data_IF_475680648183
#
_entry.id   IF_475680648183
#
_cell.length_a   1.000
_cell.length_b   1.000
_cell.length_c   1.000
_cell.angle_alpha   90.00
_cell.angle_beta   90.00
_cell.angle_gamma   90.00
#
_symmetry.space_group_name_H-M   'P 1'
#
loop_
_entity.id
_entity.type
_entity.pdbx_description
1 polymer ?
#
# COMPACT_ATOMS: atom_id res chain seq x y z
N UNK A 1 -11.96 -19.77 3.30
CA UNK A 1 -11.21 -19.66 4.91
C UNK A 1 -10.79 -18.76 5.36
N UNK A 2 -10.76 -17.42 4.59
CA UNK A 2 -10.60 -15.51 5.00
C UNK A 2 -11.55 -15.40 5.55
N UNK A 3 -13.25 -15.68 4.91
CA UNK A 3 -13.92 -14.99 5.72
C UNK A 3 -14.33 -15.75 7.28
N UNK A 4 -14.61 -17.11 7.46
CA UNK A 4 -14.83 -17.89 8.72
C UNK A 4 -13.17 -18.14 9.23
N UNK A 5 -12.69 -17.99 10.09
CA UNK A 5 -11.24 -18.19 10.33
C UNK A 5 -11.35 -19.30 12.06
N UNK A 6 -10.99 -20.41 10.98
CA UNK A 6 -11.20 -21.37 12.24
C UNK A 6 -9.05 -21.56 12.93
N UNK A 7 -9.31 -21.94 14.18
CA UNK A 7 -8.08 -21.51 15.17
C UNK A 7 -6.82 -22.51 14.36
N UNK A 8 -7.39 -23.91 13.92
CA UNK A 8 -6.40 -24.61 13.08
C UNK A 8 -6.81 -24.92 11.58
N UNK A 9 -5.70 -25.11 10.23
CA UNK A 9 -6.18 -25.53 9.38
C UNK A 9 -7.19 -26.69 9.29
N UNK A 10 -6.49 -27.56 10.49
CA UNK A 10 -7.18 -29.00 9.86
C UNK A 10 -8.93 -29.26 10.96
N UNK A 11 -9.52 -28.11 11.52
CA UNK A 11 -10.29 -27.99 11.97
C UNK A 11 -11.58 -27.62 10.89
N UNK A 12 -11.23 -26.86 9.89
CA UNK A 12 -11.84 -27.31 8.63
C UNK A 12 -12.81 -28.15 8.21
N UNK A 13 -11.79 -29.22 8.33
CA UNK A 13 -12.00 -30.78 8.28
C UNK A 13 -13.15 -31.67 9.30
N UNK A 14 -12.75 -31.26 10.41
CA UNK A 14 -13.37 -31.88 11.59
C UNK A 14 -14.91 -32.35 11.02
N UNK A 15 -15.25 -33.56 12.01
CA UNK A 15 -16.44 -33.56 12.06
C UNK A 15 -17.48 -32.93 12.90
N UNK A 16 -17.05 -32.46 14.12
CA UNK A 16 -17.64 -31.40 14.81
C UNK A 16 -18.54 -30.38 13.85
N UNK A 17 -19.81 -30.33 14.39
CA UNK A 17 -20.22 -29.46 13.51
C UNK A 17 -20.15 -27.79 13.29
N UNK A 18 -19.38 -27.62 14.87
CA UNK A 18 -19.25 -26.02 15.08
C UNK A 18 -17.64 -25.96 14.50
N UNK A 19 -17.00 -26.97 14.53
CA UNK A 19 -15.70 -26.26 13.93
C UNK A 19 -15.50 -26.60 12.81
N UNK A 20 -15.69 -27.82 11.81
CA UNK A 20 -16.55 -27.87 10.07
C UNK A 20 -16.94 -27.07 9.41
N UNK A 21 -16.48 -26.91 8.35
CA UNK A 21 -17.22 -26.60 7.30
C UNK A 21 -17.27 -27.66 5.83
N UNK A 22 -18.78 -27.71 5.75
CA UNK A 22 -18.82 -28.55 4.69
C UNK A 22 -18.91 -27.98 3.27
N UNK A 23 -18.45 -26.60 3.21
CA UNK A 23 -18.20 -26.47 1.90
C UNK A 23 -16.72 -26.60 1.40
N UNK A 24 -16.41 -26.54 2.78
CA UNK A 24 -14.63 -27.20 2.54
C UNK A 24 -14.29 -28.34 2.17
N UNK A 25 -15.18 -29.37 3.26
CA UNK A 25 -14.90 -30.59 2.57
C UNK A 25 -15.23 -31.01 1.52
N UNK A 26 -15.99 -30.56 0.94
CA UNK A 26 -16.66 -30.91 -0.49
C UNK A 26 -16.03 -30.40 -1.36
N UNK A 27 -15.38 -29.11 -1.42
CA UNK A 27 -14.59 -28.54 -2.09
C UNK A 27 -13.16 -29.60 -2.56
N UNK A 28 -12.28 -29.59 -1.26
CA UNK A 28 -11.08 -30.51 -1.36
C UNK A 28 -10.93 -31.38 0.09
N UNK A 29 -10.03 -32.50 -0.15
CA UNK A 29 -9.62 -33.30 0.74
C UNK A 29 -8.66 -32.67 1.64
N UNK A 30 -8.48 -33.02 2.80
CA UNK A 30 -7.57 -32.34 4.13
C UNK A 30 -6.34 -32.52 3.28
N UNK A 31 -5.91 -33.69 3.08
CA UNK A 31 -4.94 -34.36 2.47
C UNK A 31 -4.08 -33.73 1.74
N UNK A 32 -4.87 -33.61 0.45
CA UNK A 32 -4.39 -32.78 -0.93
C UNK A 32 -4.35 -31.74 -0.48
N UNK A 33 -5.31 -30.67 0.39
CA UNK A 33 -5.01 -29.19 0.34
C UNK A 33 -3.41 -29.53 1.61
N UNK A 34 -2.90 -30.09 2.29
CA UNK A 34 -2.10 -30.34 3.03
C UNK A 34 -1.19 -30.26 2.15
N UNK A 35 -0.83 -31.41 1.31
CA UNK A 35 -0.40 -31.75 -0.23
C UNK A 35 0.17 -30.36 -0.50
N UNK A 36 -0.76 -29.63 -1.30
CA UNK A 36 -1.03 -28.34 -2.05
C UNK A 36 -0.16 -27.33 -1.73
N UNK A 37 -0.70 -27.28 -0.24
CA UNK A 37 0.26 -25.97 0.62
C UNK A 37 1.66 -26.28 0.87
N UNK A 38 2.44 -27.67 0.87
CA UNK A 38 3.66 -27.91 1.41
C UNK A 38 4.37 -27.62 0.05
N UNK A 39 3.58 -28.41 -1.12
CA UNK A 39 4.42 -28.22 -2.48
C UNK A 39 4.45 -27.10 -3.19
N UNK A 40 3.60 -26.25 -2.63
CA UNK A 40 3.47 -24.51 -3.67
C UNK A 40 4.51 -23.94 -3.60
N UNK A 41 5.02 -23.45 -4.93
CA UNK A 41 6.33 -22.43 -5.01
C UNK A 41 5.55 -21.51 -6.44
N UNK A 42 5.96 -20.15 -5.70
CA UNK A 42 5.76 -18.92 -6.75
C UNK A 42 6.50 -18.81 -7.84
N UNK A 43 8.00 -19.05 -7.41
CA UNK A 43 9.36 -19.24 -8.27
C UNK A 43 9.79 -20.68 -8.80
N UNK A 44 10.12 -20.92 -10.02
CA UNK A 44 11.02 -22.19 -9.95
C UNK A 44 12.11 -21.80 -8.91
N UNK A 45 12.54 -23.17 -8.39
CA UNK A 45 13.70 -23.38 -7.30
C UNK A 45 15.11 -24.14 -8.09
N UNK A 46 14.89 -24.24 -9.21
CA UNK A 46 15.94 -24.33 -10.31
C UNK A 46 16.69 -23.11 -10.13
N UNK A 47 15.75 -21.90 -10.67
CA UNK A 47 16.81 -20.38 -11.04
C UNK A 47 16.99 -19.70 -10.11
N UNK A 48 16.79 -20.46 -8.27
CA UNK A 48 16.46 -19.74 -7.01
C UNK A 48 18.38 -19.72 -6.93
N UNK A 49 18.70 -18.46 -6.64
CA UNK A 49 20.44 -18.09 -6.11
C UNK A 49 20.22 -18.11 -4.75
N UNK A 50 21.97 -18.72 -4.65
CA UNK A 50 21.85 -18.65 -2.99
C UNK A 50 22.29 -17.09 -2.16
N UNK A 51 21.67 -17.38 -1.03
CA UNK A 51 22.10 -16.05 -0.63
C UNK A 51 24.32 -15.44 -0.46
N UNK A 52 25.09 -16.86 -1.00
CA UNK A 52 26.19 -16.34 -1.08
C UNK A 52 26.72 -15.95 -3.10
N UNK A 53 25.65 -16.03 -4.06
CA UNK A 53 25.93 -16.02 -5.13
C UNK A 53 25.81 -14.83 -5.67
N UNK A 54 26.31 -14.46 -6.94
CA UNK A 54 26.28 -12.74 -7.22
C UNK A 54 24.91 -13.03 -7.94
N UNK A 55 24.41 -11.80 -7.93
CA UNK A 55 22.76 -11.45 -8.42
C UNK A 55 21.80 -11.88 -7.73
N UNK A 56 21.99 -12.71 -6.34
CA UNK A 56 21.19 -13.00 -5.31
C UNK A 56 20.35 -11.46 -5.09
N UNK A 57 18.79 -12.03 -5.35
CA UNK A 57 17.61 -11.04 -4.62
C UNK A 57 17.22 -12.07 -3.86
N UNK A 58 16.99 -11.24 -2.55
CA UNK A 58 15.86 -11.58 -1.60
C UNK A 58 14.60 -11.92 -1.94
N UNK A 59 13.67 -11.11 -2.64
CA UNK A 59 12.64 -11.37 -3.28
C UNK A 59 12.38 -12.25 -4.34
N UNK A 60 13.49 -12.98 -4.77
CA UNK A 60 13.31 -14.22 -5.94
C UNK A 60 12.08 -15.30 -5.94
N UNK A 61 11.70 -15.09 -4.64
CA UNK A 61 11.11 -16.48 -4.02
C UNK A 61 9.77 -15.87 -4.31
N UNK A 62 9.07 -14.24 -4.44
CA UNK A 62 7.61 -13.98 -5.02
C UNK A 62 7.75 -13.11 -5.96
N UNK A 63 8.94 -12.68 -6.70
CA UNK A 63 9.14 -11.92 -7.91
C UNK A 63 8.12 -12.03 -9.20
N UNK A 64 8.34 -13.83 -9.59
CA UNK A 64 7.25 -13.93 -10.78
C UNK A 64 5.53 -13.03 -10.10
N UNK A 65 5.25 -13.59 -9.22
CA UNK A 65 3.82 -12.96 -8.64
C UNK A 65 3.84 -11.52 -8.82
N UNK A 66 4.80 -11.05 -7.91
CA UNK A 66 5.21 -9.62 -7.44
C UNK A 66 4.70 -8.56 -8.99
N UNK A 67 5.97 -8.89 -9.84
CA UNK A 67 5.89 -8.44 -11.09
C UNK A 67 4.48 -8.57 -12.29
N UNK A 68 4.16 -9.66 -12.01
CA UNK A 68 2.83 -10.09 -12.66
C UNK A 68 1.62 -9.00 -11.79
N UNK A 69 1.25 -9.16 -10.73
CA UNK A 69 -0.16 -8.03 -9.96
C UNK A 69 0.54 -6.85 -10.23
N UNK A 70 2.06 -6.21 -10.13
CA UNK A 70 2.08 -4.66 -10.35
C UNK A 70 1.89 -4.50 -11.69
N UNK A 71 2.24 -5.25 -12.69
CA UNK A 71 1.92 -5.03 -14.25
C UNK A 71 -0.20 -4.77 -14.63
N UNK A 72 -0.33 -5.52 -14.19
CA UNK A 72 -2.31 -6.00 -14.16
C UNK A 72 -2.33 -4.63 -13.09
N UNK A 73 -2.04 -4.31 -11.82
CA UNK A 73 -2.77 -3.44 -11.10
C UNK A 73 -2.39 -1.74 -11.79
N UNK A 74 -1.32 -1.69 -12.66
CA UNK A 74 -0.96 -0.21 -13.58
C UNK A 74 -2.07 -0.52 -14.98
N UNK A 75 -2.18 -1.62 -15.23
CA UNK A 75 -3.14 -1.80 -16.36
C UNK A 75 -4.43 -1.68 -16.30
N UNK A 76 -5.27 -2.02 -15.43
CA UNK A 76 -6.19 -2.06 -15.22
C UNK A 76 -6.97 -1.16 -14.48
N UNK A 77 -6.19 -0.01 -13.89
CA UNK A 77 -7.03 1.27 -13.36
C UNK A 77 -6.48 2.27 -13.57
N UNK A 78 -7.23 3.12 -14.25
CA UNK A 78 -7.03 4.37 -14.75
C UNK A 78 -6.52 5.68 -13.30
N UNK A 79 -5.29 5.99 -13.36
CA UNK A 79 -5.23 6.27 -12.13
C UNK A 79 -5.74 7.49 -11.59
N UNK A 80 -6.12 8.30 -10.77
CA UNK A 80 -6.77 9.34 -10.31
C UNK A 80 -5.63 10.40 -10.48
N UNK A 81 -6.01 11.74 -11.03
CA UNK A 81 -5.56 12.84 -10.19
C UNK A 81 -4.55 13.31 -9.11
N UNK A 82 -4.56 11.95 -8.40
CA UNK A 82 -3.79 12.30 -7.01
C UNK A 82 -3.27 10.81 -6.36
N UNK A 83 -2.22 10.76 -6.21
CA UNK A 83 -1.72 9.42 -5.83
C UNK A 83 -0.88 9.43 -4.32
N UNK A 84 -0.49 8.39 -3.46
CA UNK A 84 -0.12 9.07 -2.23
C UNK A 84 1.15 7.37 -1.81
N UNK A 85 2.08 7.98 -2.01
CA UNK A 85 3.45 6.91 -1.45
C UNK A 85 3.26 6.68 -0.17
N UNK A 86 3.62 5.42 0.54
CA UNK A 86 3.73 5.16 1.99
C UNK A 86 3.90 3.55 2.36
N UNK A 87 4.39 3.20 3.65
CA UNK A 87 4.48 2.00 3.89
C UNK A 87 3.36 1.09 4.57
N UNK A 88 3.47 -0.11 4.37
CA UNK A 88 2.66 -1.17 4.67
C UNK A 88 3.39 -1.79 5.65
N UNK A 89 3.00 -2.83 6.23
CA UNK A 89 3.81 -3.80 7.82
C UNK A 89 2.77 -5.03 7.20
N UNK A 90 3.81 -5.90 7.10
CA UNK A 90 2.78 -7.39 7.58
C UNK A 90 3.40 -8.59 8.51
N UNK A 91 2.86 -8.43 9.50
CA UNK A 91 3.26 -8.97 10.45
C UNK A 91 3.73 -9.98 10.52
N UNK A 92 4.78 -10.23 10.83
CA UNK A 92 5.61 -11.70 11.05
C UNK A 92 6.84 -11.82 12.53
N UNK A 93 6.77 -13.32 12.96
CA UNK A 93 7.44 -13.02 14.03
C UNK A 93 8.57 -13.52 14.21
N UNK A 94 8.83 -14.86 13.77
CA UNK A 94 10.30 -15.44 12.83
C UNK A 94 10.83 -14.92 12.78
N UNK A 95 12.66 -15.69 12.99
CA UNK A 95 13.80 -15.08 12.51
C UNK A 95 14.22 -14.48 11.15
N UNK A 96 14.27 -13.62 10.62
CA UNK A 96 14.62 -12.93 9.21
C UNK A 96 15.26 -12.04 9.20
N UNK A 97 16.23 -11.49 8.15
CA UNK A 97 16.68 -10.53 8.15
C UNK A 97 16.40 -9.24 7.40
N UNK A 98 15.02 -9.36 7.11
CA UNK A 98 15.17 -8.19 6.80
C UNK A 98 13.50 -7.32 7.62
N UNK A 99 13.36 -7.93 9.02
CA UNK A 99 12.13 -7.59 9.54
C UNK A 99 12.65 -6.14 10.05
N UNK A 100 11.47 -5.06 9.78
CA UNK A 100 11.50 -3.77 10.75
C UNK A 100 10.66 -3.68 11.77
N UNK A 101 11.21 -3.12 12.41
CA UNK A 101 10.67 -2.33 13.93
C UNK A 101 10.16 -0.43 13.49
N UNK A 102 8.69 -0.93 13.27
CA UNK A 102 8.12 0.58 13.35
C UNK A 102 7.34 0.35 14.68
N UNK A 103 7.12 1.52 15.46
CA UNK A 103 6.64 1.37 16.92
C UNK A 103 5.08 1.61 16.76
N UNK A 104 5.12 3.01 15.42
CA UNK A 104 3.79 3.32 15.42
C UNK A 104 2.63 2.79 14.96
N UNK A 105 3.23 1.54 13.96
CA UNK A 105 2.11 0.62 13.80
C UNK A 105 1.71 -0.66 14.07
N UNK A 106 -0.02 -0.68 14.80
CA UNK A 106 -0.43 -1.94 15.47
C UNK A 106 0.65 -3.30 15.43
N UNK A 107 1.11 -3.82 14.19
CA UNK A 107 2.01 -5.15 14.83
C UNK A 107 3.63 -4.55 15.70
N UNK A 108 3.74 -3.71 15.22
CA UNK A 108 5.20 -2.77 15.53
C UNK A 108 6.40 -3.47 15.00
N UNK A 109 6.57 -4.78 14.36
CA UNK A 109 7.56 -5.80 14.16
C UNK A 109 6.91 -6.78 13.38
N UNK A 110 7.57 -6.15 11.83
CA UNK A 110 6.98 -7.37 10.98
C UNK A 110 7.33 -7.14 9.09
N UNK A 111 7.37 -7.36 8.22
CA UNK A 111 7.67 -7.30 6.87
C UNK A 111 7.30 -5.99 6.10
N UNK A 112 8.08 -5.01 6.25
CA UNK A 112 8.15 -3.79 5.53
C UNK A 112 7.66 -3.55 3.88
N UNK A 113 6.72 -3.06 3.48
CA UNK A 113 6.83 -3.01 1.48
C UNK A 113 5.95 -1.37 1.32
N UNK A 114 6.66 -1.34 0.68
CA UNK A 114 6.44 0.29 0.10
C UNK A 114 5.29 0.17 -0.60
N UNK A 115 4.17 1.02 -0.60
CA UNK A 115 3.00 1.16 -1.21
C UNK A 115 2.64 1.95 -2.47
N UNK A 116 2.44 2.52 -3.76
CA UNK A 116 1.86 3.27 -4.14
C UNK A 116 0.07 3.36 -4.31
N UNK A 117 -0.62 3.89 -3.77
CA UNK A 117 -2.12 4.06 -3.48
C UNK A 117 -2.84 5.24 -4.25
N UNK A 118 -4.27 5.14 -4.46
CA UNK A 118 -4.83 5.83 -4.72
C UNK A 118 -5.22 6.99 -3.37
N UNK A 119 -6.01 8.09 -3.06
CA UNK A 119 -6.17 8.60 -1.66
C UNK A 119 -7.42 8.23 -1.41
N UNK A 120 -8.04 8.67 -2.79
CA UNK A 120 -9.70 7.97 -2.04
C UNK A 120 -10.40 6.72 -2.05
N UNK A 121 -9.82 5.54 -3.29
CA UNK A 121 -10.30 4.56 -2.98
C UNK A 121 -9.06 3.35 -2.29
N UNK A 122 -7.96 3.88 -2.10
CA UNK A 122 -7.15 2.82 -1.41
C UNK A 122 -6.66 1.79 -2.35
N UNK A 123 -7.34 1.98 -4.11
CA UNK A 123 -6.39 0.94 -4.83
C UNK A 123 -5.18 1.20 -4.90
N UNK A 124 -4.13 0.16 -4.96
CA UNK A 124 -2.50 -0.04 -4.95
C UNK A 124 -2.56 -0.38 -5.90
N UNK A 125 -1.78 0.88 -6.80
CA UNK A 125 -1.35 0.90 -8.06
C UNK A 125 0.29 -0.04 -8.34
N UNK A 126 1.32 0.16 -7.22
CA UNK A 126 2.14 -0.35 -7.39
C UNK A 126 2.97 -0.16 -5.99
N UNK A 127 3.86 -1.30 -5.74
CA UNK A 127 4.69 -1.59 -4.36
C UNK A 127 5.93 -2.30 -4.81
N UNK A 128 6.97 -2.40 -3.24
CA UNK A 128 7.80 -2.54 -3.40
C UNK A 128 8.25 -3.60 -2.40
N UNK A 129 8.82 -4.94 -2.28
CA UNK A 129 8.94 -5.37 -0.83
C UNK A 129 10.26 -5.17 -0.12
N UNK A 130 10.38 -4.43 1.19
CA UNK A 130 11.66 -3.57 1.68
C UNK A 130 12.49 -5.26 1.73
N UNK A 131 13.46 -5.07 1.55
CA UNK A 131 14.63 -6.41 1.28
C UNK A 131 16.06 -5.99 1.96
N UNK A 132 15.63 -4.90 2.42
CA UNK A 132 17.04 -4.23 3.25
C UNK A 132 17.99 -3.55 1.98
N UNK A 133 19.56 -4.68 2.36
CA UNK A 133 20.56 -4.19 1.50
C UNK A 133 20.92 -5.73 0.22
N UNK A 134 19.56 -6.19 0.32
CA UNK A 134 19.86 -7.04 -0.55
C UNK A 134 18.47 -7.32 -1.92
N UNK A 135 18.20 -6.40 -1.85
CA UNK A 135 17.19 -6.07 -3.07
C UNK A 135 17.74 -5.56 -4.41
N UNK A 136 16.59 -5.85 -5.35
CA UNK A 136 16.70 -5.77 -6.49
C UNK A 136 16.87 -3.98 -7.05
N UNK A 137 16.53 -3.09 -6.57
CA UNK A 137 16.17 -1.92 -6.91
C UNK A 137 17.77 -1.12 -6.41
N UNK A 138 18.65 -0.35 -7.06
CA UNK A 138 19.89 0.21 -7.16
C UNK A 138 19.57 1.49 -6.19
N UNK A 139 20.31 1.62 -5.51
CA UNK A 139 20.63 2.65 -4.25
C UNK A 139 21.66 3.46 -4.88
N UNK A 140 20.74 4.48 -5.24
CA UNK A 140 21.89 5.42 -5.96
C UNK A 140 22.25 6.93 -5.03
N UNK A 141 23.50 7.39 -4.70
CA UNK A 141 23.54 8.65 -3.79
C UNK A 141 22.60 9.63 -3.48
N UNK A 142 21.48 9.18 -3.98
CA UNK A 142 20.78 10.30 -3.44
C UNK A 142 19.52 9.62 -2.37
N UNK A 143 19.39 8.21 -1.91
CA UNK A 143 19.10 7.45 -1.14
C UNK A 143 17.80 7.27 -1.03
N UNK A 144 17.54 6.04 -0.05
CA UNK A 144 16.57 5.24 -0.05
C UNK A 144 15.28 5.69 -0.74
N UNK A 145 15.17 6.84 0.02
CA UNK A 145 13.72 7.28 0.11
C UNK A 145 13.70 7.92 -1.26
N UNK A 146 14.25 8.34 -1.99
CA UNK A 146 14.28 9.22 -3.45
C UNK A 146 14.38 7.82 -3.99
N UNK A 147 14.69 6.47 -4.29
CA UNK A 147 14.87 5.75 -5.29
C UNK A 147 13.77 4.81 -5.14
N UNK A 148 13.29 4.83 -3.90
CA UNK A 148 11.53 4.09 -3.74
C UNK A 148 10.90 5.05 -4.39
N UNK A 149 10.63 6.21 -4.31
CA UNK A 149 9.65 7.11 -4.85
C UNK A 149 10.09 7.41 -6.20
N UNK A 150 10.72 7.14 -6.90
CA UNK A 150 11.08 7.36 -8.34
C UNK A 150 11.25 5.96 -9.22
N UNK A 151 10.90 5.20 -8.71
CA UNK A 151 10.93 3.68 -9.48
C UNK A 151 9.32 3.07 -8.84
N UNK A 152 8.52 3.81 -8.10
CA UNK A 152 7.04 3.51 -7.56
C UNK A 152 6.58 4.63 -8.51
N UNK A 153 6.56 5.55 -8.70
CA UNK A 153 6.12 6.25 -9.82
C UNK A 153 6.18 6.13 -11.27
N UNK A 154 7.49 5.09 -11.92
CA UNK A 154 7.37 4.69 -12.83
C UNK A 154 6.09 4.52 -13.28
N UNK A 155 5.92 5.26 -15.09
CA UNK A 155 4.64 5.12 -15.36
C UNK A 155 3.56 6.18 -15.26
N UNK A 156 3.75 6.84 -14.58
CA UNK A 156 3.05 8.14 -14.07
C UNK A 156 3.87 9.29 -14.53
N UNK A 157 4.79 8.86 -15.72
CA UNK A 157 5.05 10.39 -16.11
C UNK A 157 3.76 11.26 -16.71
N UNK A 158 3.78 12.69 -16.74
CA UNK A 158 2.60 13.73 -17.42
C UNK A 158 0.96 13.44 -16.70
N UNK A 159 1.24 12.48 -15.46
CA UNK A 159 -0.31 12.11 -14.83
C UNK A 159 -0.02 13.43 -13.28
N UNK A 160 -1.22 13.28 -13.28
CA UNK A 160 -1.31 14.83 -12.08
C UNK A 160 -0.79 14.17 -10.83
N UNK A 161 -0.73 15.20 -9.57
CA UNK A 161 -0.28 14.96 -8.44
C UNK A 161 0.07 13.84 -7.44
N UNK A 162 1.46 13.64 -6.97
CA UNK A 162 1.92 12.83 -6.09
C UNK A 162 2.04 13.24 -4.72
N UNK A 163 1.54 13.03 -3.38
CA UNK A 163 1.63 13.39 -1.74
C UNK A 163 2.84 12.16 -1.07
N UNK A 164 3.23 12.72 -0.57
CA UNK A 164 4.33 12.18 0.05
C UNK A 164 4.35 12.10 1.93
N UNK A 165 5.02 10.99 2.59
CA UNK A 165 5.02 11.30 3.81
C UNK A 165 6.36 11.86 4.16
N UNK A 166 6.57 12.42 5.18
CA UNK A 166 8.10 13.09 6.01
C UNK A 166 9.40 11.70 5.23
N UNK A 167 9.33 10.88 4.90
CA UNK A 167 10.30 9.46 4.87
C UNK A 167 10.79 10.26 3.35
N UNK A 168 9.48 9.88 2.75
CA UNK A 168 9.83 10.55 0.86
C UNK A 168 9.76 12.14 0.66
N UNK A 169 9.91 12.68 1.43
CA UNK A 169 9.79 14.16 0.58
C UNK A 169 11.40 14.91 0.85
N UNK A 170 11.58 15.58 -0.24
CA UNK A 170 12.91 16.10 -0.06
C UNK A 170 13.02 17.28 -1.57
N UNK A 171 13.89 18.32 -1.40
CA UNK A 171 13.44 18.97 -2.48
C UNK A 171 14.07 18.31 -4.36
N UNK A 172 15.31 17.62 -3.92
CA UNK A 172 15.68 16.93 -4.64
C UNK A 172 14.47 15.94 -5.83
N UNK A 173 13.93 15.72 -4.96
CA UNK A 173 12.60 14.51 -5.30
C UNK A 173 11.57 15.46 -6.07
N UNK A 174 10.97 16.34 -5.24
CA UNK A 174 10.58 17.19 -6.12
C UNK A 174 10.71 17.98 -7.28
N UNK A 175 11.64 18.17 -7.48
CA UNK A 175 12.44 18.82 -8.70
C UNK A 175 12.48 17.48 -10.15
N UNK A 176 13.05 16.23 -9.31
CA UNK A 176 13.10 15.18 -10.08
C UNK A 176 11.99 15.00 -11.06
N UNK A 177 10.92 14.82 -10.17
CA UNK A 177 9.62 14.80 -10.38
C UNK A 177 9.00 15.46 -11.60
N UNK A 178 9.24 17.26 -10.81
CA UNK A 178 8.36 17.61 -11.77
C UNK A 178 9.40 17.71 -12.68
N UNK A 179 10.05 17.59 -13.33
CA UNK A 179 11.20 17.56 -14.74
C UNK A 179 10.57 16.55 -15.30
N UNK A 180 9.55 15.47 -14.74
CA UNK A 180 9.07 14.62 -15.75
C UNK A 180 7.34 14.88 -15.61
N UNK A 181 6.99 15.98 -15.23
CA UNK A 181 6.14 16.36 -15.57
C UNK A 181 5.18 15.98 -13.80
N UNK A 182 5.56 15.02 -12.86
CA UNK A 182 5.04 15.03 -12.09
C UNK A 182 5.06 15.78 -10.68
N UNK A 183 3.55 16.41 -10.33
CA UNK A 183 3.62 17.49 -9.39
C UNK A 183 3.82 16.50 -8.00
N UNK A 184 4.44 17.20 -7.05
CA UNK A 184 4.70 16.75 -5.95
C UNK A 184 4.22 17.53 -4.78
N UNK A 185 3.92 16.90 -3.83
CA UNK A 185 3.63 17.55 -2.10
C UNK A 185 4.02 16.49 -1.08
N UNK A 186 4.41 17.49 -0.31
CA UNK A 186 4.68 16.15 1.05
C UNK A 186 5.33 16.89 2.60
N UNK A 187 4.79 16.63 3.76
CA UNK A 187 5.31 17.16 4.56
C UNK A 187 7.16 16.82 4.82
N UNK A 188 7.99 17.78 5.31
CA UNK A 188 9.50 17.77 5.72
C UNK A 188 9.65 17.71 6.90
N UNK A 189 11.00 17.35 7.04
CA UNK A 189 11.38 17.34 8.08
C UNK A 189 12.27 18.78 7.95
N UNK A 190 12.93 19.90 8.97
CA UNK A 190 13.32 21.29 8.78
C UNK A 190 14.87 20.96 8.55
N UNK A 191 15.25 19.79 8.86
CA UNK A 191 16.88 19.06 8.55
C UNK A 191 17.32 18.80 7.42
N UNK A 192 15.94 18.61 6.54
CA UNK A 192 16.54 18.12 5.34
C UNK A 192 17.72 18.81 4.57
N UNK A 193 18.43 18.03 3.74
CA UNK A 193 19.24 18.90 2.15
C UNK A 193 18.29 19.48 1.64
N UNK A 194 19.13 20.95 1.43
CA UNK A 194 18.54 21.59 0.05
C UNK A 194 17.21 22.38 0.44
N UNK A 195 16.79 22.41 1.24
CA UNK A 195 15.81 23.35 2.23
C UNK A 195 16.23 24.97 2.09
N UNK A 196 15.46 25.75 2.14
CA UNK A 196 16.01 27.11 2.26
C UNK A 196 16.27 27.65 3.22
N UNK A 197 17.18 28.20 3.89
CA UNK A 197 18.17 28.63 4.96
C UNK A 197 16.70 29.20 5.75
N UNK A 198 16.64 30.05 5.37
CA UNK A 198 15.10 30.76 6.32
C UNK A 198 14.29 29.68 7.30
N UNK A 199 14.03 28.80 6.63
CA UNK A 199 13.08 27.61 6.85
C UNK A 199 13.80 26.85 8.16
N UNK A 200 14.87 26.64 8.15
CA UNK A 200 15.38 25.55 8.99
C UNK A 200 15.67 26.26 10.36
N UNK A 201 15.26 27.66 10.99
CA UNK A 201 15.54 28.35 11.29
C UNK A 201 14.42 29.18 11.78
N UNK A 202 13.52 29.24 11.08
CA UNK A 202 11.74 29.40 11.19
C UNK A 202 11.08 28.76 12.54
N UNK A 203 10.50 29.90 13.70
CA UNK A 203 9.81 29.60 14.66
C UNK A 203 9.12 30.33 14.35
N UNK A 204 7.51 29.91 14.19
CA UNK A 204 6.34 30.44 14.16
C UNK A 204 6.01 30.66 15.83
N UNK A 205 5.44 31.68 16.19
CA UNK A 205 5.23 32.07 17.42
C UNK A 205 3.31 32.20 17.58
N UNK A 206 2.92 32.47 16.77
CA UNK A 206 1.13 32.60 17.16
C UNK A 206 0.37 31.24 16.34
N UNK A 207 -0.13 30.89 16.84
CA UNK A 207 -1.44 29.47 16.28
C UNK A 207 -1.82 29.87 15.13
N UNK A 208 -2.24 29.48 14.21
CA UNK A 208 -2.36 29.57 12.73
C UNK A 208 -1.05 30.33 11.88
N UNK A 209 -0.32 30.66 12.41
CA UNK A 209 0.42 31.48 11.68
C UNK A 209 1.51 30.50 10.21
N UNK A 210 1.45 31.17 8.82
CA UNK A 210 1.72 30.67 8.02
C UNK A 210 2.78 31.18 7.65
N UNK A 211 4.09 31.23 6.87
CA UNK A 211 5.06 31.57 6.14
C UNK A 211 4.87 30.75 4.70
N UNK A 212 5.39 31.30 3.74
CA UNK A 212 5.28 30.29 2.72
C UNK A 212 6.56 31.28 2.21
N UNK A 213 7.54 30.22 1.50
CA UNK A 213 9.06 30.29 1.10
C UNK A 213 8.87 29.63 -0.80
N UNK A 214 8.88 31.17 -1.24
CA UNK A 214 9.38 30.31 -3.18
C UNK A 214 10.59 30.70 -3.67
N UNK A 215 10.48 29.30 -4.44
CA UNK A 215 12.10 29.04 -5.06
C UNK A 215 11.84 30.11 -5.97
N UNK A 216 12.70 30.91 -6.19
CA UNK A 216 12.95 31.77 -7.40
C UNK A 216 13.15 31.33 -8.60
N UNK A 217 13.67 30.03 -8.68
CA UNK A 217 14.67 29.85 -10.49
C UNK A 217 13.12 28.37 -10.76
N UNK A 218 12.36 28.39 -9.47
CA UNK A 218 11.06 27.12 -10.05
C UNK A 218 10.12 27.88 -9.02
N UNK A 219 9.26 28.88 -9.57
CA UNK A 219 8.10 29.35 -8.85
C UNK A 219 6.87 28.46 -8.80
N UNK A 220 7.04 27.37 -9.37
CA UNK A 220 6.29 26.33 -8.69
C UNK A 220 6.04 25.82 -7.12
N UNK A 221 7.85 25.58 -6.82
CA UNK A 221 8.86 24.89 -6.01
C UNK A 221 8.40 25.63 -4.25
N UNK A 222 7.44 25.86 -3.45
CA UNK A 222 7.34 26.43 -2.55
C UNK A 222 7.16 25.69 -1.28
N UNK A 223 7.59 26.13 -0.25
CA UNK A 223 8.09 25.30 0.86
C UNK A 223 7.65 26.51 2.27
N UNK A 224 6.51 25.72 2.15
CA UNK A 224 5.04 26.40 3.21
C UNK A 224 5.61 25.95 4.80
N UNK A 225 5.03 26.72 5.90
CA UNK A 225 5.62 26.49 7.20
C UNK A 225 4.06 26.97 7.99
N UNK A 226 3.37 25.78 8.73
CA UNK A 226 1.93 26.35 9.27
C UNK A 226 2.31 25.85 10.33
N UNK A 227 1.83 27.00 11.97
CA UNK A 227 1.52 26.70 13.24
C UNK A 227 0.58 26.05 13.54
N UNK A 228 0.34 24.95 14.11
CA UNK A 228 -1.11 24.52 14.59
C UNK A 228 -0.85 24.03 16.07
N UNK A 229 -1.48 22.78 16.32
CA UNK A 229 -0.86 22.47 17.46
C UNK A 229 1.12 22.35 17.33
N UNK A 230 1.75 21.50 16.41
CA UNK A 230 2.63 21.90 16.28
C UNK A 230 3.14 22.24 15.06
N UNK A 231 4.55 22.27 14.60
CA UNK A 231 4.86 23.27 13.98
C UNK A 231 5.32 21.97 12.31
N UNK A 232 4.66 22.44 11.65
CA UNK A 232 4.69 21.64 9.92
C UNK A 232 4.68 22.55 8.80
N UNK A 233 6.09 21.63 8.10
CA UNK A 233 6.22 22.31 7.38
C UNK A 233 6.05 20.84 5.86
N UNK A 234 5.92 21.68 4.72
CA UNK A 234 5.50 20.95 3.63
C UNK A 234 6.04 21.76 2.63
N UNK A 235 7.24 21.12 1.56
CA UNK A 235 7.26 21.15 0.05
C UNK A 235 6.43 20.77 -0.60
N UNK A 236 6.11 21.71 -1.82
CA UNK A 236 5.27 20.93 -2.47
C UNK A 236 5.48 21.62 -4.29
N UNK A 237 5.28 21.28 -5.48
CA UNK A 237 5.47 21.75 -6.73
C UNK A 237 3.97 22.04 -7.57
N UNK A 238 2.95 22.17 -6.92
CA UNK A 238 1.65 21.51 -6.99
C UNK A 238 0.60 22.69 -6.69
N UNK A 239 1.34 23.94 -5.58
CA UNK A 239 0.46 24.79 -5.26
C UNK A 239 0.71 26.07 -5.96
N UNK A 240 0.43 27.13 -5.80
CA UNK A 240 0.80 28.41 -5.85
C UNK A 240 0.61 29.15 -4.68
N UNK A 241 1.73 30.03 -4.95
CA UNK A 241 1.75 30.90 -3.38
C UNK A 241 0.55 32.23 -3.36
N UNK A 242 -0.98 31.14 -2.44
CA UNK A 242 -1.89 31.99 -2.23
C UNK A 242 -2.25 31.87 -0.82
N UNK A 243 -2.93 32.53 -0.19
CA UNK A 243 -3.78 32.34 0.59
C UNK A 243 -5.09 32.14 0.41
N UNK A 244 -6.07 30.99 1.46
CA UNK A 244 -7.05 30.60 1.02
C UNK A 244 -8.08 29.65 2.42
N UNK A 245 -9.10 29.52 2.41
CA UNK A 245 -9.80 29.15 3.43
C UNK A 245 -10.00 27.55 3.50
N UNK A 246 -9.17 27.10 4.74
CA UNK A 246 -9.87 25.93 5.37
C UNK A 246 -10.29 25.58 6.21
N UNK A 247 -11.10 24.25 6.74
CA UNK A 247 -12.02 23.36 7.98
C UNK A 247 -10.70 23.12 8.81
N UNK A 248 -10.43 24.08 9.90
CA UNK A 248 -9.83 23.01 10.68
C UNK A 248 -10.50 22.82 12.20
N UNK A 249 -10.52 21.34 12.60
CA UNK A 249 -11.46 20.86 13.89
C UNK A 249 -10.70 21.36 14.98
N UNK A 250 -11.55 22.14 16.14
CA UNK A 250 -10.99 22.08 17.53
C UNK A 250 -12.40 20.95 17.94
N UNK A 251 -11.85 19.92 18.18
CA UNK A 251 -12.98 19.00 19.29
C UNK A 251 -14.30 18.72 18.30
N UNK A 252 -15.53 19.22 18.97
CA UNK A 252 -16.59 19.14 17.81
C UNK A 252 -16.43 20.09 16.97
N UNK A 253 -15.97 21.18 17.10
CA UNK A 253 -15.93 22.50 16.39
C UNK A 253 -15.53 22.33 15.24
N UNK A 254 -16.15 23.00 13.85
CA UNK A 254 -15.01 23.45 12.77
C UNK A 254 -15.18 24.61 12.38
N UNK A 255 -14.10 25.02 12.58
CA UNK A 255 -14.12 26.64 12.35
C UNK A 255 -13.00 26.82 11.01
N UNK A 256 -13.37 28.18 10.55
CA UNK A 256 -12.59 28.31 9.25
C UNK A 256 -11.22 29.16 9.31
N UNK A 257 -10.83 28.82 8.56
CA UNK A 257 -9.10 29.37 9.51
C UNK A 257 -8.63 29.67 8.07
N UNK A 258 -7.64 30.51 7.58
CA UNK A 258 -7.04 31.16 6.63
C UNK A 258 -5.68 30.12 6.98
N UNK A 259 -5.40 29.28 5.59
CA UNK A 259 -4.10 28.42 5.44
C UNK A 259 -3.34 28.66 3.56
N UNK A 260 -2.39 28.60 4.09
CA UNK A 260 -1.53 28.22 2.21
C UNK A 260 -2.37 27.53 1.69
N UNK A 261 -2.84 27.02 -0.19
CA UNK A 261 -3.18 26.97 -0.81
C UNK A 261 -2.05 25.44 -0.89
N UNK A 262 -1.32 25.42 -0.61
CA UNK A 262 -0.31 24.12 -0.31
C UNK A 262 -1.51 23.08 0.97
N UNK A 263 -1.26 23.83 1.90
CA UNK A 263 -2.20 23.23 2.89
C UNK A 263 -3.17 22.14 2.82
N UNK A 264 -3.94 23.82 1.87
CA UNK A 264 -5.44 23.09 1.39
C UNK A 264 -5.06 22.41 0.44
N UNK A 265 -4.54 21.70 -0.34
CA UNK A 265 -3.68 20.57 -1.33
C UNK A 265 -3.87 19.47 -0.78
N UNK A 266 -2.81 19.83 0.50
CA UNK A 266 -2.29 18.56 1.31
C UNK A 266 -3.22 17.87 1.84
N UNK A 267 -4.30 18.69 2.78
CA UNK A 267 -5.29 18.38 2.76
C UNK A 267 -6.82 18.53 2.06
N UNK A 268 -6.92 18.58 0.97
CA UNK A 268 -8.22 19.11 0.61
C UNK A 268 -9.06 18.41 0.21
N UNK A 269 -9.57 16.91 0.82
CA UNK A 269 -10.45 16.07 1.47
C UNK A 269 -10.31 16.35 2.25
N UNK A 270 -11.81 17.08 2.69
CA UNK A 270 -12.48 17.78 3.95
C UNK A 270 -12.25 16.67 5.11
N UNK A 271 -11.67 15.61 5.67
CA UNK A 271 -11.62 14.66 6.23
C UNK A 271 -9.99 14.00 6.62
N UNK A 272 -9.48 14.15 5.64
CA UNK A 272 -8.62 12.81 4.94
C UNK A 272 -7.78 13.72 4.51
N UNK A 273 -6.14 13.54 5.09
CA UNK A 273 -4.96 13.36 4.37
C UNK A 273 -4.46 12.76 2.74
N UNK A 274 -4.08 13.11 2.00
CA UNK A 274 -3.81 12.54 0.67
C UNK A 274 -3.17 11.27 0.58
N UNK A 275 -2.49 11.12 1.95
CA UNK A 275 -1.55 10.71 2.13
C UNK A 275 -1.87 8.76 2.54
N UNK A 276 -3.14 9.07 3.44
CA UNK A 276 -4.41 8.06 3.91
C UNK A 276 -4.79 6.88 2.97
N UNK A 277 -4.40 6.67 1.54
CA UNK A 277 -4.53 5.97 0.76
C UNK A 277 -4.14 4.39 0.59
N UNK A 278 -2.78 4.62 1.40
CA UNK A 278 -1.93 3.36 1.64
C UNK A 278 -2.53 2.46 3.64
N UNK A 279 -2.86 3.55 3.88
CA UNK A 279 -3.79 2.68 5.49
C UNK A 279 -5.38 2.37 4.74
N UNK A 280 -5.76 2.91 3.71
CA UNK A 280 -6.99 2.34 3.49
C UNK A 280 -6.71 1.34 3.12
N UNK A 281 -5.81 0.94 2.07
CA UNK A 281 -5.52 -0.27 1.69
C UNK A 281 -5.33 -1.39 2.56
N UNK A 282 -4.20 -0.88 3.28
CA UNK A 282 -3.81 -2.14 4.66
C UNK A 282 -5.27 -2.22 5.48
N UNK A 283 -5.89 -1.68 5.81
CA UNK A 283 -7.01 -1.72 6.64
C UNK A 283 -7.62 -2.12 5.65
N UNK A 284 -8.31 -2.25 4.36
CA UNK A 284 -9.10 -3.40 4.00
C UNK A 284 -8.41 -4.56 3.69
N UNK A 285 -7.21 -5.17 3.46
CA UNK A 285 -7.05 -6.09 3.52
C UNK A 285 -6.66 -6.61 5.13
N UNK A 286 -6.72 -6.17 5.49
CA UNK A 286 -6.97 -6.48 7.41
C UNK A 286 -8.27 -7.47 7.53
N UNK A 287 -9.47 -6.65 7.06
CA UNK A 287 -10.42 -6.70 7.69
C UNK A 287 -10.98 -8.97 6.89
N UNK A 288 -10.58 -9.33 6.17
CA UNK A 288 -10.76 -10.46 5.53
C UNK A 288 -9.67 -11.40 5.42
N UNK A 289 -8.70 -11.15 5.75
CA UNK A 289 -6.96 -11.74 5.09
C UNK A 289 -6.75 -13.42 5.26
N UNK A 290 -6.63 -13.46 3.88
CA UNK A 290 -6.01 -15.20 3.66
C UNK A 290 -5.05 -15.42 4.85
N UNK A 291 -4.17 -14.43 5.35
CA UNK A 291 -3.22 -15.40 5.98
C UNK A 291 -3.33 -16.29 7.02
N UNK A 292 -2.28 -16.95 7.04
CA UNK A 292 -2.41 -18.17 7.95
C UNK A 292 -0.73 -18.17 8.75
N UNK A 293 -0.81 -18.62 9.31
CA UNK A 293 0.67 -18.89 10.51
C UNK A 293 0.86 -19.92 9.56
N UNK A 294 2.56 -19.70 9.36
CA UNK A 294 3.36 -20.20 8.58
C UNK A 294 4.84 -20.03 9.62
N UNK A 295 5.79 -20.86 8.76
CA UNK A 295 7.52 -20.60 9.79
C UNK A 295 8.36 -20.06 8.35
N UNK A 296 7.53 -20.63 6.83
CA UNK A 296 8.02 -19.84 5.55
C UNK A 296 7.31 -18.11 5.25
N UNK A 297 8.32 -17.33 5.28
CA UNK A 297 8.44 -15.70 5.28
C UNK A 297 7.34 -15.60 4.19
N UNK A 298 7.42 -16.01 2.52
CA UNK A 298 6.70 -16.00 1.49
C UNK A 298 5.65 -16.27 1.78
N UNK A 299 5.11 -17.02 2.65
CA UNK A 299 3.64 -17.08 2.77
C UNK A 299 3.03 -15.79 2.78
N UNK A 300 3.64 -15.65 4.03
CA UNK A 300 3.10 -14.26 4.23
C UNK A 300 2.98 -13.18 3.44
N UNK A 301 4.22 -12.96 2.54
CA UNK A 301 4.10 -12.31 1.06
C UNK A 301 3.23 -12.78 0.29
N UNK A 302 2.94 -13.83 0.10
CA UNK A 302 1.37 -14.64 -0.91
C UNK A 302 0.48 -14.15 -0.25
N UNK A 303 0.44 -14.23 0.84
CA UNK A 303 -1.12 -13.80 1.74
C UNK A 303 -1.03 -12.48 1.09
N UNK A 304 -0.42 -11.66 1.62
CA UNK A 304 -0.18 -10.03 1.00
C UNK A 304 -0.70 -9.51 -0.35
N UNK A 305 -0.11 -10.32 -0.88
CA UNK A 305 -0.49 -10.10 -2.30
C UNK A 305 -1.65 -10.63 -2.92
N UNK A 306 -2.26 -12.15 -2.51
CA UNK A 306 -3.63 -12.03 -2.43
C UNK A 306 -4.50 -11.21 -2.15
N UNK A 307 -4.60 -10.73 -0.94
CA UNK A 307 -5.51 -9.42 0.06
C UNK A 307 -5.17 -8.48 -0.85
N UNK A 308 -4.40 -7.64 -1.51
CA UNK A 308 -4.51 -6.89 -2.10
C UNK A 308 -4.88 -7.24 -3.77
N UNK A 309 -4.68 -8.46 -4.55
CA UNK A 309 -5.54 -8.52 -5.61
C UNK A 309 -6.84 -8.30 -5.43
N UNK A 310 -7.28 -9.21 -4.29
CA UNK A 310 -8.44 -8.85 -4.00
C UNK A 310 -9.46 -7.62 -3.60
N UNK A 311 -8.32 -6.98 -2.76
CA UNK A 311 -8.49 -5.24 -2.70
C UNK A 311 -8.69 -4.56 -3.44
N UNK A 312 -8.38 -4.42 -4.84
CA UNK A 312 -8.23 -3.92 -6.12
C UNK A 312 -9.36 -4.74 -6.91
N UNK A 313 -9.28 -5.84 -7.02
CA UNK A 313 -10.58 -6.50 -7.88
C UNK A 313 -11.38 -5.77 -7.62
N UNK A 314 -12.30 -5.93 -5.78
CA UNK A 314 -13.57 -5.20 -5.87
C UNK A 314 -13.71 -3.59 -5.68
N UNK A 315 -12.23 -3.35 -5.95
CA UNK A 315 -12.48 -1.59 -5.91
C UNK A 315 -12.72 -1.19 -7.29
N UNK A 316 -12.57 -2.16 -8.36
CA UNK A 316 -12.48 -2.12 -9.74
C UNK A 316 -14.04 -2.29 -10.15
N UNK A 317 -15.05 -3.58 -9.40
CA UNK A 317 -15.97 -4.08 -9.53
C UNK A 317 -16.65 -2.55 -9.01
N UNK A 318 -16.53 -2.27 -8.18
CA UNK A 318 -17.58 -1.22 -7.38
C UNK A 318 -17.23 -0.01 -8.24
N UNK A 319 -15.99 0.11 -8.95
CA UNK A 319 -15.47 1.45 -10.04
C UNK A 319 -16.75 1.21 -11.41
N UNK A 320 -17.20 0.00 -12.05
CA UNK A 320 -17.93 -0.24 -13.02
C UNK A 320 -19.47 -0.49 -12.67
N UNK A 321 -20.10 -0.07 -11.50
CA UNK A 321 -20.85 0.11 -10.95
C UNK A 321 -21.89 -1.50 -10.65
N UNK A 322 -21.14 -2.36 -10.91
CA UNK A 322 -21.61 -3.91 -10.50
C UNK A 322 -21.30 -4.37 -9.05
N UNK A 323 -22.13 -4.76 -8.09
CA UNK A 323 -23.36 -4.40 -8.57
C UNK A 323 -24.19 -3.21 -8.46
N UNK A 324 -25.43 -2.97 -8.66
CA UNK A 324 -25.86 -1.85 -8.80
C UNK A 324 -25.58 -0.62 -7.05
N UNK A 325 -25.38 0.62 -7.35
CA UNK A 325 -24.98 1.26 -6.10
C UNK A 325 -25.91 1.19 -4.86
N UNK A 326 -27.24 0.71 -5.21
CA UNK A 326 -28.33 1.18 -4.57
C UNK A 326 -28.34 -0.49 -3.60
N UNK A 327 -27.45 -1.41 -3.60
CA UNK A 327 -27.03 -2.51 -2.53
C UNK A 327 -26.04 -1.80 -1.86
N UNK A 328 -26.03 -2.64 -0.28
CA UNK A 328 -24.99 -1.93 0.88
C UNK A 328 -24.16 -3.10 0.27
N UNK A 329 -23.07 -3.42 -0.42
CA UNK A 329 -22.23 -3.96 -1.31
C UNK A 329 -20.63 -3.74 -0.40
N UNK A 330 -20.46 -4.81 0.14
CA UNK A 330 -19.07 -4.91 1.49
C UNK A 330 -18.00 -5.81 0.32
N UNK A 331 -16.85 -5.98 1.11
CA UNK A 331 -15.84 -6.65 0.78
C UNK A 331 -16.31 -8.21 1.04
N UNK A 332 -17.50 -8.26 2.23
CA UNK A 332 -17.32 -9.53 2.27
C UNK A 332 -18.52 -10.28 1.50
N UNK A 333 -19.33 -9.42 0.74
CA UNK A 333 -20.01 -9.77 -0.02
C UNK A 333 -19.47 -10.59 -1.39
N UNK A 334 -18.29 -9.49 -1.77
CA UNK A 334 -17.82 -9.91 -2.73
C UNK A 334 -16.93 -10.80 -2.67
N UNK A 335 -16.53 -11.45 -1.54
CA UNK A 335 -15.72 -12.51 -1.65
C UNK A 335 -16.32 -13.51 -0.97
N UNK A 336 -17.80 -13.34 -0.57
CA UNK A 336 -18.92 -14.66 -0.79
C UNK A 336 -19.37 -15.37 -2.04
N UNK A 337 -19.30 -14.33 -2.71
CA UNK A 337 -19.62 -14.08 -4.28
C UNK A 337 -18.44 -14.89 -5.15
N UNK A 338 -17.40 -14.66 -4.44
CA UNK A 338 -16.12 -15.13 -5.23
C UNK A 338 -15.75 -16.65 -5.18
N UNK A 339 -16.02 -16.71 -4.02
CA UNK A 339 -15.49 -18.19 -3.73
C UNK A 339 -16.96 -19.39 -4.15
N UNK A 340 -17.95 -18.48 -4.49
CA UNK A 340 -18.92 -19.16 -4.72
C UNK A 340 -18.74 -19.88 -6.44
N UNK A 341 -18.32 -18.67 -7.10
CA UNK A 341 -17.84 -18.72 -8.38
C UNK A 341 -16.74 -19.69 -8.80
N UNK A 342 -15.42 -19.37 -8.16
CA UNK A 342 -14.12 -20.07 -7.87
C UNK A 342 -14.41 -21.90 -7.32
N UNK A 343 -15.74 -21.98 -6.29
CA UNK A 343 -16.29 -23.17 -6.02
C UNK A 343 -17.02 -24.03 -7.03
N UNK A 344 -17.85 -23.79 -7.99
CA UNK A 344 -18.08 -24.26 -9.38
C UNK A 344 -17.18 -24.66 -9.84
N UNK A 345 -16.26 -23.95 -9.99
CA UNK A 345 -15.46 -24.32 -11.09
C UNK A 345 -14.64 -25.72 -10.71
N UNK A 346 -14.26 -25.85 -9.50
CA UNK A 346 -13.33 -27.20 -8.34
C UNK A 346 -14.26 -28.15 -7.97
N UNK A 347 -15.70 -28.01 -8.19
CA UNK A 347 -16.37 -29.46 -8.14
C UNK A 347 -16.86 -30.03 -8.79
N UNK A 348 -16.84 -28.91 -9.89
CA UNK A 348 -17.35 -29.58 -11.08
C UNK A 348 -16.50 -30.77 -11.76
N UNK A 349 -15.11 -30.20 -11.88
CA UNK A 349 -14.21 -31.47 -12.28
C UNK A 349 -14.14 -32.27 -11.66
N UNK A 350 -14.26 -32.62 -10.45
CA UNK A 350 -14.59 -34.29 -8.99
C UNK A 350 -15.32 -34.54 -9.37
N UNK A 351 -16.94 -33.98 -10.34
CA UNK A 351 -17.95 -35.17 -10.12
C UNK A 351 -17.78 -35.68 -11.62
N UNK A 352 -16.89 -35.24 -12.39
CA UNK A 352 -16.26 -35.67 -13.62
C UNK A 352 -15.31 -36.93 -13.47
N UNK A 353 -14.71 -36.94 -12.10
CA UNK A 353 -13.57 -37.74 -12.26
C UNK A 353 -14.33 -38.97 -11.26
N UNK A 354 -15.10 -39.94 -12.00
CA UNK A 354 -15.23 -41.11 -11.37
C UNK A 354 -14.55 -41.83 -11.16
N UNK A 355 -13.75 -42.18 -10.76
CA UNK A 355 -12.64 -43.73 -10.32
C UNK A 355 -13.77 -44.73 -11.09
N UNK A 356 -13.13 -45.35 -11.87
CA UNK A 356 -13.23 -46.97 -12.32
C UNK A 356 -12.03 -47.54 -11.07
N UNK A 357 -12.12 -48.02 -10.11
CA UNK A 357 -11.11 -48.49 -9.66
C UNK A 357 -10.96 -50.34 -10.74
N UNK A 358 -10.32 -50.24 -10.74
CA UNK A 358 -9.25 -51.55 -11.11
C UNK A 358 -9.20 -52.38 -10.16
#
# INVERSE_FOLDING_TARGET
MSIVKRPRIADYWAENVTLGNERIKSMLAKNRFLKIKHYFHISDRESELMKNENGFNFSQKVEPLQTYLRGKFMTHFKTTAEVSVDEALVKFKCRLGIIQYMPLKLAKRGIKIWMLCTPYLGYTLNFELYCGKSGSTPRTKNGLGYDVVMHLAKGLESKNHTCFDRFFSSVNILLDLYKVGIFACGTVMSNRKNLPPGMKILKLKEIIAISTLQCKDIPNLLSTTWLDMKQISIISTNAKNEICQAHRRKGAEKLLVQCSAVFAQYNRHTHWQITLGVDLADQRRKYFSVARKSSKWWWYIFSFLLDTALSNAFILMKATNSPPPKLKYQLYDFKLELNEELGKEGCRKRANSDFTPT
#
